data_IF_706042736800
#
_entry.id   IF_706042736800
#
_cell.length_a   1.000
_cell.length_b   1.000
_cell.length_c   1.000
_cell.angle_alpha   90.00
_cell.angle_beta   90.00
_cell.angle_gamma   90.00
#
_symmetry.space_group_name_H-M   'P 1'
#
loop_
_entity.id
_entity.type
_entity.pdbx_description
1 polymer ?
#
# COMPACT_ATOMS: atom_id res chain seq x y z
N UNK A 1 -46.11 54.00 30.66
CA UNK A 1 -45.28 54.21 31.50
C UNK A 1 -43.71 54.07 30.92
N UNK A 2 -43.24 55.32 30.15
CA UNK A 2 -42.26 56.50 30.66
C UNK A 2 -41.49 56.16 31.06
N UNK A 3 -39.89 56.55 31.05
CA UNK A 3 -39.49 57.29 29.90
C UNK A 3 -37.73 57.15 29.75
N UNK A 4 -37.46 58.07 28.33
CA UNK A 4 -36.74 57.93 27.52
C UNK A 4 -35.38 58.45 28.06
N UNK A 5 -34.13 58.83 27.18
CA UNK A 5 -32.75 58.79 27.17
C UNK A 5 -31.85 59.68 27.19
N UNK A 6 -30.62 59.27 27.26
CA UNK A 6 -29.54 60.35 26.76
C UNK A 6 -28.46 59.38 26.79
N UNK A 7 -27.11 59.08 25.80
CA UNK A 7 -26.60 59.92 24.80
C UNK A 7 -26.19 59.70 23.76
N UNK A 8 -25.88 59.77 22.63
CA UNK A 8 -25.55 59.64 21.24
C UNK A 8 -23.88 59.99 21.30
N UNK A 9 -23.00 59.36 19.83
CA UNK A 9 -21.92 59.48 19.67
C UNK A 9 -20.30 59.45 20.14
N UNK A 10 -20.01 58.34 19.77
CA UNK A 10 -19.02 58.90 18.84
C UNK A 10 -18.87 57.40 17.74
N UNK A 11 -18.45 57.78 16.20
CA UNK A 11 -18.13 57.21 15.17
C UNK A 11 -16.91 57.20 15.22
N UNK A 12 -16.14 55.87 14.57
CA UNK A 12 -14.97 56.38 13.69
C UNK A 12 -14.40 54.99 13.34
N UNK A 13 -14.23 54.34 11.96
CA UNK A 13 -13.65 54.53 11.29
C UNK A 13 -12.50 52.96 11.25
N UNK A 14 -12.95 51.36 10.99
CA UNK A 14 -12.21 50.12 10.50
C UNK A 14 -11.05 50.68 9.64
N UNK A 15 -9.73 50.86 9.86
CA UNK A 15 -8.76 50.26 9.04
C UNK A 15 -7.60 49.66 9.85
N UNK A 16 -7.35 48.62 8.91
CA UNK A 16 -5.94 47.58 9.23
C UNK A 16 -4.90 48.35 10.40
N UNK A 17 -4.57 47.45 10.98
CA UNK A 17 -2.96 46.51 11.11
C UNK A 17 -2.87 45.47 11.80
N UNK A 18 -2.44 44.70 11.48
CA UNK A 18 -1.54 43.37 12.21
C UNK A 18 -0.47 43.72 13.14
N UNK A 19 -0.35 43.16 14.52
CA UNK A 19 0.40 42.23 14.76
C UNK A 19 0.51 42.17 16.03
N UNK A 20 0.76 40.72 16.73
CA UNK A 20 0.79 39.80 17.83
C UNK A 20 1.35 40.75 19.17
N UNK A 21 0.40 39.87 20.29
CA UNK A 21 1.29 39.55 21.45
C UNK A 21 0.60 38.51 22.22
N UNK A 22 0.65 37.16 22.48
CA UNK A 22 0.14 36.39 23.98
C UNK A 22 1.65 35.62 24.40
N UNK A 23 1.67 36.03 25.81
CA UNK A 23 2.46 35.52 26.69
C UNK A 23 1.51 34.46 27.43
N UNK A 24 2.41 33.21 27.25
CA UNK A 24 2.13 32.32 28.38
C UNK A 24 3.15 31.67 28.95
N UNK A 25 3.47 31.62 30.08
CA UNK A 25 4.64 31.06 30.70
C UNK A 25 4.63 29.73 31.25
N UNK A 26 5.77 29.03 30.71
CA UNK A 26 5.79 27.96 31.67
C UNK A 26 5.25 26.73 31.80
N UNK A 27 6.32 25.58 31.65
CA UNK A 27 5.67 24.52 32.65
C UNK A 27 6.14 23.25 32.12
N UNK A 28 7.38 22.48 32.64
CA UNK A 28 7.53 20.92 32.77
C UNK A 28 7.06 20.09 31.87
N UNK A 29 8.07 19.54 31.01
CA UNK A 29 8.76 18.07 30.40
C UNK A 29 7.57 17.44 29.45
N UNK A 30 8.04 17.38 28.56
CA UNK A 30 7.81 16.24 27.57
C UNK A 30 8.68 16.40 26.44
N UNK A 31 9.40 15.78 25.84
CA UNK A 31 10.49 15.38 24.73
C UNK A 31 9.58 15.62 23.25
N UNK A 32 9.26 16.55 22.55
CA UNK A 32 8.92 16.36 21.55
C UNK A 32 9.48 17.01 20.44
N UNK A 33 9.91 15.89 19.63
CA UNK A 33 10.91 15.73 18.36
C UNK A 33 9.98 16.50 17.52
N UNK A 34 10.46 17.82 17.25
CA UNK A 34 9.87 18.59 15.98
C UNK A 34 10.56 17.97 14.83
N UNK A 35 9.97 17.16 13.50
CA UNK A 35 10.34 17.47 12.33
C UNK A 35 10.00 18.33 11.84
N UNK A 36 11.81 19.59 11.51
CA UNK A 36 11.30 20.76 10.84
C UNK A 36 10.76 20.24 9.10
N UNK A 37 9.44 20.76 8.96
CA UNK A 37 8.80 21.07 8.09
C UNK A 37 9.13 22.42 7.44
N UNK A 38 10.46 22.94 6.73
CA UNK A 38 10.50 23.58 6.40
C UNK A 38 10.11 24.02 5.42
N UNK A 39 8.86 24.66 5.30
CA UNK A 39 8.16 25.10 3.99
C UNK A 39 9.16 26.33 3.37
N UNK A 40 10.13 25.91 2.42
CA UNK A 40 10.47 26.70 1.47
C UNK A 40 9.22 27.51 1.25
N UNK A 41 8.96 28.42 1.69
CA UNK A 41 8.04 29.68 0.78
C UNK A 41 9.45 29.77 -0.58
N UNK A 42 9.14 29.81 -1.34
CA UNK A 42 10.20 29.94 -2.57
C UNK A 42 9.26 30.93 -3.35
N UNK A 43 10.33 31.60 -3.19
CA UNK A 43 10.28 33.51 -3.92
C UNK A 43 10.10 33.26 -5.14
N UNK A 44 8.33 33.83 -4.91
CA UNK A 44 8.37 33.77 -6.54
C UNK A 44 9.08 34.76 -7.36
N UNK A 45 10.52 34.21 -8.08
CA UNK A 45 10.41 34.87 -8.96
C UNK A 45 10.33 34.62 -10.47
N UNK A 46 8.88 35.51 -11.08
CA UNK A 46 8.64 35.72 -12.45
C UNK A 46 10.10 35.12 -13.26
N UNK A 47 10.10 33.66 -13.68
CA UNK A 47 11.06 33.68 -14.69
C UNK A 47 10.22 33.14 -15.92
N UNK A 48 9.82 33.71 -16.73
CA UNK A 48 9.39 33.72 -17.99
C UNK A 48 10.03 32.48 -19.09
N UNK A 49 10.33 31.58 -18.58
CA UNK A 49 10.57 30.05 -19.79
C UNK A 49 8.72 29.69 -20.19
N UNK A 50 8.36 30.05 -21.32
CA UNK A 50 7.51 29.35 -21.98
C UNK A 50 7.68 27.72 -22.22
N UNK A 51 7.40 27.07 -20.87
CA UNK A 51 7.20 25.32 -21.23
C UNK A 51 7.12 25.08 -22.76
N UNK A 52 7.55 24.40 -23.53
CA UNK A 52 7.03 23.98 -24.85
C UNK A 52 6.04 22.92 -24.17
N UNK A 53 5.00 22.83 -24.98
CA UNK A 53 3.84 21.56 -24.58
C UNK A 53 3.80 20.94 -25.31
N UNK A 54 3.86 19.71 -24.59
CA UNK A 54 3.54 18.30 -25.39
C UNK A 54 2.92 18.31 -26.66
N UNK A 55 3.32 17.71 -27.41
CA UNK A 55 2.70 17.81 -28.59
C UNK A 55 2.01 16.22 -28.96
N UNK A 56 0.47 15.99 -29.03
CA UNK A 56 -0.08 14.86 -29.18
C UNK A 56 0.33 14.22 -30.45
N UNK A 57 0.85 12.99 -30.39
CA UNK A 57 1.22 12.07 -31.28
C UNK A 57 0.19 11.07 -32.13
N UNK A 58 -0.95 11.41 -31.30
CA UNK A 58 -2.66 10.74 -32.05
C UNK A 58 -3.24 10.98 -30.74
N UNK A 59 -4.33 9.80 -31.36
CA UNK A 59 -5.70 9.86 -29.89
C UNK A 59 -5.55 7.77 -29.79
N UNK A 60 -5.43 8.16 -28.24
CA UNK A 60 -5.87 6.98 -28.03
C UNK A 60 -7.04 6.37 -27.79
N UNK A 61 -8.36 7.67 -27.86
CA UNK A 61 -9.44 7.37 -27.97
C UNK A 61 -9.94 8.51 -28.98
N UNK A 62 -10.75 8.17 -29.96
CA UNK A 62 -11.22 9.01 -30.89
C UNK A 62 -12.77 8.18 -31.41
N UNK A 63 -13.78 9.19 -31.15
CA UNK A 63 -15.08 8.35 -30.96
C UNK A 63 -15.50 9.71 -31.22
N UNK A 64 -17.23 9.87 -31.58
CA UNK A 64 -18.16 11.49 -32.01
C UNK A 64 -17.89 12.00 -30.48
N UNK A 65 -18.00 11.27 -29.01
CA UNK A 65 -18.70 11.62 -27.96
C UNK A 65 -17.50 11.93 -26.99
N UNK A 66 -16.19 11.43 -27.13
CA UNK A 66 -14.82 11.44 -26.45
C UNK A 66 -13.81 11.47 -27.60
N UNK A 67 -12.96 12.15 -27.51
CA UNK A 67 -11.44 11.98 -27.68
C UNK A 67 -10.44 12.36 -27.10
N UNK A 68 -9.28 11.13 -26.78
CA UNK A 68 -8.33 11.19 -25.86
C UNK A 68 -6.84 10.97 -26.19
N UNK A 69 -6.35 12.28 -26.05
CA UNK A 69 -5.07 12.42 -27.33
C UNK A 69 -4.41 11.48 -26.54
N UNK A 70 -2.97 11.12 -27.69
CA UNK A 70 -2.06 10.00 -27.05
C UNK A 70 -1.03 10.65 -27.40
N UNK A 71 0.06 10.95 -26.35
CA UNK A 71 1.11 11.77 -25.98
C UNK A 71 2.58 10.26 -25.93
N UNK A 72 3.65 11.22 -26.29
CA UNK A 72 5.01 10.44 -26.42
C UNK A 72 5.32 9.76 -24.70
N UNK A 73 5.55 9.15 -24.03
CA UNK A 73 5.91 8.56 -22.78
C UNK A 73 7.31 9.55 -22.66
N UNK A 74 8.22 9.62 -23.65
CA UNK A 74 9.40 10.35 -23.69
C UNK A 74 9.64 11.38 -24.52
N UNK A 75 8.30 12.54 -24.43
CA UNK A 75 8.48 13.54 -24.97
C UNK A 75 9.39 14.56 -24.36
N UNK A 76 10.28 15.33 -25.58
CA UNK A 76 11.05 16.23 -24.88
C UNK A 76 11.07 17.20 -23.89
N UNK A 77 9.82 17.37 -23.51
CA UNK A 77 9.49 18.13 -22.42
C UNK A 77 8.90 17.46 -20.97
N UNK A 78 9.26 16.13 -21.12
CA UNK A 78 9.29 15.83 -19.72
C UNK A 78 10.67 14.89 -19.53
N UNK A 79 11.85 14.63 -20.48
CA UNK A 79 13.22 15.07 -20.21
C UNK A 79 14.12 15.00 -19.10
N UNK A 80 13.87 16.66 -18.48
CA UNK A 80 14.41 17.33 -17.69
C UNK A 80 13.65 16.24 -16.05
N UNK A 81 12.84 15.55 -16.15
CA UNK A 81 12.33 14.99 -15.13
C UNK A 81 12.64 13.28 -15.24
N UNK A 82 12.86 12.57 -15.75
CA UNK A 82 13.54 11.63 -16.28
C UNK A 82 14.80 11.43 -15.54
N UNK A 83 15.36 10.67 -14.80
CA UNK A 83 16.33 10.08 -14.54
C UNK A 83 16.33 8.44 -15.26
N UNK A 84 17.56 8.51 -16.09
CA UNK A 84 17.95 7.83 -16.79
C UNK A 84 18.71 6.15 -16.62
N UNK A 85 19.21 6.72 -15.12
CA UNK A 85 19.77 4.96 -14.39
C UNK A 85 19.05 5.38 -13.33
N UNK A 86 18.15 4.18 -12.91
CA UNK A 86 17.86 3.15 -12.17
C UNK A 86 18.33 2.11 -11.82
N UNK A 87 20.15 2.83 -10.87
CA UNK A 87 20.84 1.44 -10.64
C UNK A 87 19.64 0.43 -9.93
N UNK A 88 19.45 -0.37 -10.19
CA UNK A 88 18.41 -1.65 -9.31
C UNK A 88 18.85 -1.57 -8.08
N UNK A 89 17.50 -0.50 -7.28
CA UNK A 89 18.08 -0.29 -5.71
C UNK A 89 18.01 -1.62 -5.26
N UNK A 90 18.98 -2.39 -5.06
CA UNK A 90 19.29 -3.40 -3.97
C UNK A 90 19.15 -2.47 -2.44
N UNK A 91 18.14 -3.53 -1.65
CA UNK A 91 17.99 -3.55 -0.46
C UNK A 91 19.45 -3.99 0.50
N UNK A 92 20.36 -3.22 1.50
CA UNK A 92 21.44 -3.84 1.90
C UNK A 92 20.93 -5.12 2.67
N UNK A 93 22.32 -5.77 2.95
CA UNK A 93 21.78 -6.62 3.64
C UNK A 93 22.05 -8.32 3.52
N UNK A 94 22.37 -8.97 4.25
CA UNK A 94 22.64 -10.60 3.79
C UNK A 94 21.41 -10.86 3.53
N UNK A 95 21.56 -12.17 2.20
CA UNK A 95 19.97 -13.05 2.53
C UNK A 95 19.49 -13.37 3.40
N UNK A 96 18.03 -13.04 3.06
CA UNK A 96 16.82 -13.98 4.09
C UNK A 96 17.54 -15.53 3.81
N UNK A 97 17.16 -16.18 4.45
CA UNK A 97 17.37 -17.69 4.96
C UNK A 97 16.14 -18.50 5.36
N UNK A 98 15.49 -17.91 5.94
CA UNK A 98 14.42 -18.75 5.92
C UNK A 98 12.85 -18.51 4.83
N UNK A 99 12.37 -19.98 4.92
CA UNK A 99 10.94 -19.93 3.94
C UNK A 99 10.36 -21.05 4.98
N UNK A 100 9.09 -21.05 4.48
CA UNK A 100 7.95 -21.89 4.59
C UNK A 100 7.68 -22.80 3.63
N UNK A 101 7.72 -23.87 3.58
CA UNK A 101 7.96 -25.14 2.88
C UNK A 101 6.53 -25.86 3.71
N UNK A 102 5.35 -25.82 2.92
CA UNK A 102 3.83 -26.46 3.38
C UNK A 102 3.52 -26.08 4.69
N UNK A 103 4.19 -24.75 5.32
CA UNK A 103 3.49 -24.40 6.50
C UNK A 103 4.75 -24.49 7.68
N UNK A 104 6.39 -25.95 7.00
CA UNK A 104 7.23 -26.16 8.34
C UNK A 104 8.22 -24.90 7.74
N UNK A 105 9.24 -24.09 8.98
CA UNK A 105 9.87 -23.48 8.60
C UNK A 105 10.83 -24.13 8.07
N UNK A 106 11.47 -23.51 7.32
CA UNK A 106 13.03 -24.65 6.29
C UNK A 106 13.89 -23.54 5.92
N UNK A 107 15.65 -24.27 6.31
CA UNK A 107 16.67 -23.41 5.89
C UNK A 107 16.86 -23.25 4.66
N UNK A 108 16.99 -22.40 3.93
CA UNK A 108 17.73 -22.30 2.63
C UNK A 108 18.87 -21.97 2.69
N UNK A 109 20.29 -23.25 2.57
CA UNK A 109 21.46 -23.27 3.10
C UNK A 109 22.52 -21.91 2.39
N UNK A 110 22.30 -21.94 0.95
CA UNK A 110 23.51 -20.79 0.41
C UNK A 110 22.87 -19.64 0.98
N UNK A 111 21.41 -18.89 1.72
CA UNK A 111 21.37 -17.90 2.36
C UNK A 111 22.33 -18.21 3.50
N UNK A 112 22.05 -18.70 4.61
CA UNK A 112 22.53 -19.21 6.01
C UNK A 112 24.37 -19.09 5.72
N UNK A 113 25.06 -20.09 4.53
CA UNK A 113 26.43 -19.86 4.71
C UNK A 113 26.86 -17.99 4.26
N UNK A 114 26.18 -17.40 3.53
CA UNK A 114 26.41 -16.27 3.59
C UNK A 114 26.79 -15.44 4.68
N UNK A 115 25.83 -15.81 6.12
CA UNK A 115 25.86 -15.18 7.29
C UNK A 115 27.14 -15.99 8.12
N UNK A 116 27.79 -16.95 7.64
CA UNK A 116 29.16 -17.29 8.18
C UNK A 116 28.75 -18.67 9.59
N UNK A 117 27.43 -18.99 9.46
CA UNK A 117 26.79 -20.11 10.14
C UNK A 117 25.99 -21.34 9.65
N UNK A 118 26.51 -22.35 10.77
CA UNK A 118 26.13 -24.04 10.35
C UNK A 118 24.81 -23.88 10.92
N UNK A 119 24.10 -24.82 9.96
CA UNK A 119 22.55 -25.07 10.12
C UNK A 119 22.71 -25.74 12.01
N UNK A 120 23.94 -26.61 12.40
CA UNK A 120 23.53 -27.04 13.95
C UNK A 120 23.83 -26.26 15.06
N UNK A 121 24.58 -25.09 14.48
CA UNK A 121 24.76 -24.11 15.66
C UNK A 121 23.38 -22.60 15.54
N UNK A 122 22.42 -22.76 14.55
CA UNK A 122 21.94 -21.38 14.19
C UNK A 122 20.42 -22.20 15.75
N UNK A 123 20.28 -21.05 15.85
CA UNK A 123 19.15 -21.10 16.96
C UNK A 123 18.06 -19.80 17.03
N UNK A 124 16.79 -19.94 16.03
CA UNK A 124 15.87 -18.74 16.02
C UNK A 124 14.80 -18.82 16.78
N UNK A 125 14.36 -17.76 17.44
CA UNK A 125 13.03 -17.34 17.94
C UNK A 125 11.85 -16.70 17.28
N UNK A 126 10.51 -16.78 17.41
CA UNK A 126 10.08 -15.66 16.78
C UNK A 126 8.87 -15.02 17.69
N UNK A 127 8.39 -14.09 17.32
CA UNK A 127 7.01 -13.58 18.10
C UNK A 127 5.97 -13.37 16.58
N UNK A 128 4.80 -13.63 17.34
CA UNK A 128 3.53 -13.49 16.78
C UNK A 128 3.54 -11.87 16.55
N UNK A 129 2.92 -11.33 15.12
CA UNK A 129 2.31 -9.84 15.29
C UNK A 129 1.22 -10.51 14.53
N UNK A 130 -0.38 -9.62 15.08
CA UNK A 130 -1.26 -9.62 15.58
C UNK A 130 -1.95 -8.70 15.72
N UNK A 131 -3.53 -8.74 15.57
CA UNK A 131 -4.40 -7.16 15.79
C UNK A 131 -5.46 -7.22 16.50
N UNK A 132 -5.08 -6.81 17.52
CA UNK A 132 -6.11 -6.73 19.15
C UNK A 132 -7.89 -5.90 18.40
N UNK A 133 -8.38 -7.01 18.34
CA UNK A 133 -9.55 -6.74 17.68
C UNK A 133 -10.67 -5.84 19.37
N UNK A 134 -10.06 -5.70 20.24
CA UNK A 134 -10.65 -5.28 21.33
C UNK A 134 -10.01 -3.62 21.78
N UNK A 135 -8.74 -3.41 21.07
CA UNK A 135 -8.60 -1.94 21.13
C UNK A 135 -9.40 -0.91 20.14
N UNK A 136 -9.44 0.05 21.44
CA UNK A 136 -10.00 1.56 20.69
C UNK A 136 -10.13 1.86 19.44
N UNK A 137 -8.79 1.82 18.90
CA UNK A 137 -8.59 1.93 17.42
C UNK A 137 -7.81 0.86 16.81
N UNK A 138 -8.07 -0.56 16.47
CA UNK A 138 -7.47 -1.86 15.95
C UNK A 138 -6.31 -1.34 14.91
N UNK A 139 -7.09 -0.39 13.82
CA UNK A 139 -6.00 -0.01 12.65
C UNK A 139 -5.35 0.45 13.10
N UNK A 140 -4.97 1.10 13.79
CA UNK A 140 -3.56 2.49 14.71
C UNK A 140 -2.56 1.07 14.96
N UNK A 141 -2.48 0.17 15.51
CA UNK A 141 -1.68 -0.65 16.61
C UNK A 141 -1.38 -2.12 16.24
N UNK A 142 -0.12 -2.56 16.36
CA UNK A 142 0.12 -3.96 16.23
C UNK A 142 0.20 -4.45 18.10
N UNK A 143 -0.13 -5.58 18.01
CA UNK A 143 0.95 -5.89 19.17
C UNK A 143 1.88 -7.27 18.78
N UNK A 144 2.68 -7.77 19.93
CA UNK A 144 3.31 -8.60 19.33
C UNK A 144 3.49 -9.86 20.85
N UNK A 145 3.29 -11.08 20.10
CA UNK A 145 3.52 -11.65 20.97
C UNK A 145 4.49 -12.46 21.90
N UNK A 146 4.48 -13.28 22.79
CA UNK A 146 5.55 -13.89 23.69
C UNK A 146 6.57 -14.29 22.63
N UNK A 147 7.87 -14.35 22.96
CA UNK A 147 9.11 -14.91 22.35
C UNK A 147 9.01 -16.28 22.35
N UNK A 148 8.87 -17.32 21.26
CA UNK A 148 8.31 -18.50 21.15
C UNK A 148 9.96 -19.13 20.79
N UNK A 149 10.40 -20.10 21.04
CA UNK A 149 11.65 -21.09 19.90
C UNK A 149 11.04 -21.46 18.65
N UNK A 150 11.30 -21.31 17.46
CA UNK A 150 11.29 -21.54 16.19
C UNK A 150 11.83 -23.17 16.11
N UNK A 151 10.85 -23.85 15.60
CA UNK A 151 11.12 -25.43 15.45
C UNK A 151 10.74 -25.64 13.89
N UNK A 152 11.73 -26.51 13.19
CA UNK A 152 12.06 -26.81 12.21
C UNK A 152 11.01 -28.11 11.59
N UNK A 153 10.76 -28.97 12.71
CA UNK A 153 9.91 -29.76 12.95
C UNK A 153 8.47 -29.67 13.66
N UNK A 154 7.91 -28.36 13.50
CA UNK A 154 6.29 -28.04 13.75
C UNK A 154 5.96 -27.17 12.38
N UNK A 155 4.71 -27.43 11.75
CA UNK A 155 4.27 -26.38 11.03
C UNK A 155 4.07 -25.14 12.02
N UNK A 156 4.33 -23.82 11.24
CA UNK A 156 3.86 -22.62 12.31
C UNK A 156 2.40 -22.78 12.08
N UNK A 157 2.18 -21.86 12.90
CA UNK A 157 0.45 -22.21 13.41
C UNK A 157 0.38 -20.50 13.51
N UNK A 158 1.28 -19.47 13.33
CA UNK A 158 0.79 -17.91 13.23
C UNK A 158 0.83 -17.79 11.60
N UNK A 159 0.16 -16.86 11.73
CA UNK A 159 -0.06 -16.22 10.04
C UNK A 159 1.33 -14.73 10.10
N UNK A 160 1.31 -14.38 10.71
CA UNK A 160 2.49 -13.66 10.50
C UNK A 160 3.21 -13.34 12.02
N UNK A 161 5.02 -13.69 11.72
CA UNK A 161 5.68 -13.61 12.47
C UNK A 161 7.25 -12.97 12.22
N UNK A 162 7.58 -12.77 13.15
CA UNK A 162 9.04 -11.80 13.00
C UNK A 162 10.07 -13.29 13.73
N UNK A 163 11.17 -13.63 12.96
CA UNK A 163 11.78 -14.14 13.35
C UNK A 163 13.30 -13.71 13.44
N UNK A 164 13.67 -13.56 15.06
CA UNK A 164 15.18 -13.29 15.12
C UNK A 164 16.20 -14.81 15.60
N UNK A 165 17.34 -14.86 14.55
CA UNK A 165 17.98 -15.41 14.57
C UNK A 165 19.47 -15.05 15.14
N UNK A 166 20.13 -16.01 16.30
CA UNK A 166 21.41 -16.12 16.43
C UNK A 166 21.72 -17.08 16.78
N UNK A 167 23.17 -17.23 17.26
CA UNK A 167 24.11 -18.41 17.11
C UNK A 167 24.00 -19.19 18.99
N UNK A 168 23.81 -20.45 18.72
CA UNK A 168 23.76 -20.86 19.71
C UNK A 168 24.92 -20.94 21.28
N UNK A 169 26.06 -20.04 20.71
CA UNK A 169 27.28 -19.55 21.85
C UNK A 169 26.25 -18.19 22.21
N UNK A 170 25.67 -17.73 21.39
CA UNK A 170 25.66 -16.24 21.89
C UNK A 170 23.67 -16.25 21.52
N UNK A 171 22.73 -16.96 22.25
CA UNK A 171 21.30 -16.98 21.93
C UNK A 171 21.00 -15.45 21.95
N UNK A 172 21.17 -14.50 23.13
CA UNK A 172 20.44 -13.20 23.01
C UNK A 172 20.97 -12.10 22.29
N UNK A 173 22.21 -12.69 21.45
CA UNK A 173 22.84 -11.89 20.29
C UNK A 173 22.03 -12.10 18.95
N UNK A 174 21.02 -11.47 17.99
CA UNK A 174 20.09 -12.25 17.16
C UNK A 174 20.93 -11.26 15.78
N UNK A 175 21.94 -12.36 14.90
CA UNK A 175 22.58 -11.59 14.02
C UNK A 175 21.62 -11.61 12.62
N UNK A 176 20.55 -12.65 12.49
CA UNK A 176 19.51 -12.07 11.52
C UNK A 176 18.11 -11.78 12.08
N UNK A 177 16.96 -11.15 11.72
CA UNK A 177 15.98 -11.14 11.37
C UNK A 177 15.21 -11.17 10.36
N UNK A 178 14.20 -11.66 10.07
CA UNK A 178 13.23 -11.74 8.89
C UNK A 178 11.63 -12.11 9.08
N UNK A 179 10.91 -11.57 8.16
CA UNK A 179 9.09 -11.94 8.70
C UNK A 179 9.02 -13.02 7.65
N UNK A 180 8.20 -13.86 8.37
CA UNK A 180 7.61 -15.38 8.01
C UNK A 180 5.88 -14.85 8.03
N UNK A 181 5.46 -14.79 6.52
CA UNK A 181 4.17 -14.01 6.22
C UNK A 181 3.58 -15.43 5.58
N UNK A 182 2.51 -16.08 6.76
CA UNK A 182 2.36 -17.83 5.86
C UNK A 182 0.94 -17.51 6.15
N UNK A 183 0.22 -17.86 5.12
CA UNK A 183 -1.13 -18.09 4.72
C UNK A 183 -2.12 -19.15 5.07
N UNK A 184 -2.75 -19.01 6.44
CA UNK A 184 -3.46 -20.23 6.97
C UNK A 184 -4.45 -20.45 6.65
N UNK A 185 -5.16 -21.76 6.47
CA UNK A 185 -6.58 -22.11 6.25
C UNK A 185 -7.33 -21.74 7.40
N UNK A 186 -7.75 -20.35 8.32
CA UNK A 186 -8.48 -20.34 8.94
C UNK A 186 -9.90 -20.70 9.05
N UNK A 187 -9.79 -21.85 10.25
CA UNK A 187 -11.43 -22.59 10.31
C UNK A 187 -12.59 -21.99 10.34
N UNK A 188 -12.93 -20.91 10.95
CA UNK A 188 -14.30 -19.98 10.81
C UNK A 188 -14.41 -19.30 9.52
N UNK A 189 -12.89 -19.14 8.64
CA UNK A 189 -13.26 -18.61 7.08
C UNK A 189 -13.73 -19.58 6.40
N UNK A 190 -13.41 -21.28 6.56
CA UNK A 190 -13.69 -22.51 5.98
C UNK A 190 -14.91 -22.87 6.30
N UNK A 191 -15.36 -22.36 7.45
CA UNK A 191 -16.80 -22.77 7.96
C UNK A 191 -18.26 -21.78 7.45
N UNK A 192 -17.55 -20.54 7.30
CA UNK A 192 -18.17 -19.42 6.64
C UNK A 192 -18.82 -19.56 5.18
N UNK A 193 -17.64 -20.11 4.59
CA UNK A 193 -17.40 -20.61 3.48
C UNK A 193 -18.69 -21.34 2.96
N UNK A 194 -18.26 -22.60 3.63
CA UNK A 194 -19.31 -23.69 2.96
C UNK A 194 -20.79 -23.72 3.59
N UNK A 195 -20.56 -22.70 4.50
CA UNK A 195 -22.18 -22.24 4.82
C UNK A 195 -22.80 -21.56 3.94
N UNK A 196 -21.87 -20.96 2.89
CA UNK A 196 -22.28 -19.85 2.02
C UNK A 196 -23.83 -20.38 1.30
N UNK A 197 -24.58 -19.74 1.26
CA UNK A 197 -25.82 -20.37 0.65
C UNK A 197 -26.18 -19.76 -0.64
N UNK A 198 -25.94 -18.64 -1.50
CA UNK A 198 -25.49 -18.01 -2.84
C UNK A 198 -24.05 -18.00 -2.91
N UNK A 199 -23.94 -19.13 -3.90
CA UNK A 199 -22.95 -19.13 -4.71
C UNK A 199 -22.67 -18.48 -6.12
N UNK A 200 -21.55 -18.41 -6.00
CA UNK A 200 -20.94 -18.07 -7.89
C UNK A 200 -21.01 -19.35 -8.60
N UNK A 201 -21.96 -19.17 -9.69
CA UNK A 201 -21.93 -19.98 -10.49
C UNK A 201 -20.65 -20.85 -11.74
N UNK A 202 -19.37 -19.62 -11.60
CA UNK A 202 -18.36 -19.53 -12.51
C UNK A 202 -17.10 -20.02 -11.47
N UNK A 203 -17.45 -19.90 -10.20
CA UNK A 203 -16.22 -19.80 -8.84
C UNK A 203 -15.20 -19.31 -9.49
N UNK A 204 -14.80 -18.28 -10.06
CA UNK A 204 -13.56 -17.59 -10.80
C UNK A 204 -13.26 -16.89 -9.21
N UNK A 205 -12.05 -16.98 -9.34
CA UNK A 205 -11.61 -15.76 -8.47
C UNK A 205 -11.50 -14.43 -8.64
N UNK A 206 -10.83 -13.49 -7.88
CA UNK A 206 -10.41 -12.29 -8.38
C UNK A 206 -9.41 -11.84 -7.39
N UNK A 207 -8.39 -11.03 -8.52
CA UNK A 207 -6.90 -9.88 -8.34
C UNK A 207 -7.37 -8.70 -8.66
N UNK A 208 -7.65 -7.49 -7.35
CA UNK A 208 -7.54 -6.43 -8.20
C UNK A 208 -5.89 -5.85 -7.86
N UNK A 209 -5.41 -6.05 -8.14
CA UNK A 209 -3.86 -5.37 -8.74
C UNK A 209 -3.52 -4.43 -8.72
N UNK A 210 -3.40 -3.48 -7.55
CA UNK A 210 -3.20 -1.35 -8.14
C UNK A 210 -1.82 -0.99 -7.70
N UNK A 211 -1.38 -0.41 -8.18
CA UNK A 211 -0.52 1.43 -8.14
C UNK A 211 -0.68 2.10 -7.52
N UNK A 212 -0.23 2.77 -6.75
CA UNK A 212 -1.01 4.65 -6.26
C UNK A 212 -0.33 5.03 -7.34
N UNK A 213 -0.69 6.38 -7.75
CA UNK A 213 -0.11 7.64 -8.75
C UNK A 213 0.18 7.11 -9.89
N UNK A 214 0.22 6.13 -10.45
CA UNK A 214 1.04 5.63 -11.64
C UNK A 214 -0.05 5.99 -13.14
N UNK A 215 0.16 7.07 -13.71
CA UNK A 215 -0.16 7.35 -15.04
C UNK A 215 -0.15 6.41 -16.21
N UNK A 216 -0.70 6.27 -17.23
CA UNK A 216 -0.57 5.45 -18.27
C UNK A 216 1.08 5.63 -18.98
N UNK A 217 1.22 7.21 -18.88
CA UNK A 217 2.83 7.40 -19.28
C UNK A 217 3.94 7.32 -18.95
N UNK A 218 3.47 6.94 -17.16
CA UNK A 218 4.16 6.44 -16.42
C UNK A 218 4.57 4.91 -16.44
N UNK A 219 3.45 4.03 -16.34
CA UNK A 219 3.11 2.99 -16.48
C UNK A 219 4.64 2.80 -17.98
N UNK A 220 4.13 2.95 -18.98
CA UNK A 220 5.04 2.97 -19.90
C UNK A 220 6.57 3.63 -20.02
N UNK A 221 6.90 4.49 -19.17
CA UNK A 221 8.25 4.83 -18.88
C UNK A 221 8.90 4.12 -17.53
N UNK A 222 8.45 3.41 -16.63
CA UNK A 222 8.81 3.23 -15.18
C UNK A 222 8.46 1.56 -15.37
N UNK A 223 7.68 1.06 -15.91
CA UNK A 223 7.54 -0.07 -15.51
C UNK A 223 7.05 -1.03 -17.17
N UNK A 224 8.43 -1.21 -18.14
CA UNK A 224 8.20 -1.61 -19.24
C UNK A 224 7.79 -3.20 -19.31
N UNK A 225 9.09 -3.67 -18.67
CA UNK A 225 8.67 -5.01 -18.30
C UNK A 225 7.43 -5.62 -17.89
N UNK A 226 7.12 -5.25 -16.93
CA UNK A 226 5.61 -5.78 -16.18
C UNK A 226 4.33 -5.04 -17.40
N UNK A 227 4.44 -4.01 -18.30
CA UNK A 227 3.81 -3.77 -19.15
C UNK A 227 3.42 -4.57 -20.40
N UNK A 228 4.61 -4.75 -20.63
CA UNK A 228 5.24 -5.85 -21.74
C UNK A 228 4.65 -7.10 -21.51
N UNK A 229 4.81 -7.29 -20.71
CA UNK A 229 4.40 -8.78 -19.74
C UNK A 229 2.59 -8.87 -19.84
N UNK A 230 1.67 -7.96 -18.97
CA UNK A 230 0.27 -7.77 -19.65
C UNK A 230 -0.04 -7.52 -20.44
N UNK A 231 0.39 -7.06 -21.43
CA UNK A 231 -0.05 -6.70 -22.84
C UNK A 231 0.39 -8.08 -23.60
N UNK A 232 1.63 -8.20 -23.75
CA UNK A 232 1.96 -9.47 -24.91
C UNK A 232 1.57 -10.68 -23.91
N UNK A 233 1.96 -11.03 -22.74
CA UNK A 233 2.55 -12.70 -22.37
C UNK A 233 0.80 -12.73 -21.81
N UNK A 234 -0.09 -11.84 -20.71
CA UNK A 234 -1.15 -12.13 -20.39
C UNK A 234 -2.37 -11.70 -21.99
N UNK A 235 -2.01 -10.86 -23.01
CA UNK A 235 -3.22 -10.83 -23.55
C UNK A 235 -3.95 -10.18 -23.29
N UNK A 236 -3.45 -9.16 -22.22
CA UNK A 236 -4.67 -8.06 -21.04
C UNK A 236 -5.51 -7.09 -22.07
N UNK A 237 -6.85 -6.84 -21.84
CA UNK A 237 -7.65 -6.47 -22.36
C UNK A 237 -7.61 -4.81 -21.55
N UNK A 238 -6.54 -3.33 -22.61
CA UNK A 238 -6.18 -2.41 -21.90
C UNK A 238 -7.64 -1.44 -22.18
N UNK A 239 -8.08 -0.96 -21.14
CA UNK A 239 -9.12 -0.17 -21.07
C UNK A 239 -8.82 1.40 -21.67
N UNK A 240 -8.40 1.88 -23.20
CA UNK A 240 -8.11 3.50 -23.04
C UNK A 240 -8.95 4.67 -21.93
N UNK A 241 -10.01 4.55 -21.87
CA UNK A 241 -10.64 5.09 -21.28
C UNK A 241 -11.00 5.21 -19.79
N UNK A 242 -10.61 4.20 -19.33
CA UNK A 242 -10.42 4.03 -17.77
C UNK A 242 -9.65 5.26 -17.35
N UNK A 243 -10.69 6.27 -16.35
CA UNK A 243 -10.35 7.49 -15.36
C UNK A 243 -10.18 7.76 -14.05
N UNK A 244 -9.89 8.52 -13.70
CA UNK A 244 -10.06 8.73 -12.25
C UNK A 244 -11.31 9.75 -11.85
N UNK A 245 -12.58 9.29 -11.65
CA UNK A 245 -13.37 10.11 -10.91
C UNK A 245 -13.13 11.18 -9.73
N UNK A 246 -12.21 10.87 -8.96
CA UNK A 246 -11.53 12.38 -8.07
C UNK A 246 -10.00 12.76 -8.09
N UNK A 247 -9.65 13.32 -7.59
CA UNK A 247 -8.04 13.85 -7.26
C UNK A 247 -7.08 12.84 -7.03
N UNK A 248 -7.49 12.43 -6.01
CA UNK A 248 -6.47 11.44 -4.76
C UNK A 248 -6.87 9.64 -4.93
N UNK A 249 -6.36 8.59 -4.08
CA UNK A 249 -6.90 7.60 -3.93
C UNK A 249 -7.94 7.57 -3.50
N UNK A 250 -8.42 8.37 -2.13
CA UNK A 250 -9.79 7.77 -1.65
C UNK A 250 -11.09 7.92 -2.23
N UNK A 251 -11.41 8.92 -3.21
CA UNK A 251 -12.53 9.54 -3.95
C UNK A 251 -12.60 7.95 -5.30
N UNK A 252 -11.43 7.29 -5.68
CA UNK A 252 -11.73 6.79 -6.77
C UNK A 252 -11.64 5.63 -6.11
N UNK A 253 -10.80 5.26 -5.27
CA UNK A 253 -11.23 3.71 -4.10
C UNK A 253 -12.39 3.71 -3.43
N UNK A 254 -13.42 4.37 -3.06
CA UNK A 254 -14.66 4.11 -2.90
C UNK A 254 -15.30 3.69 -4.43
N UNK A 255 -15.12 4.23 -5.41
CA UNK A 255 -16.06 4.11 -6.45
C UNK A 255 -16.26 3.04 -6.92
N UNK A 256 -14.87 2.12 -7.04
CA UNK A 256 -14.40 0.94 -7.73
C UNK A 256 -14.86 0.13 -6.77
N UNK A 257 -15.10 0.60 -5.44
CA UNK A 257 -14.99 -0.83 -4.11
C UNK A 257 -16.37 -0.40 -3.86
N UNK A 258 -17.30 0.31 -3.60
CA UNK A 258 -18.49 0.41 -3.28
C UNK A 258 -19.42 0.89 -3.89
N UNK A 259 -18.97 1.38 -5.38
CA UNK A 259 -20.14 2.01 -6.37
C UNK A 259 -20.70 3.13 -5.93
N UNK A 260 -19.93 3.88 -4.63
CA UNK A 260 -20.39 5.50 -4.19
C UNK A 260 -19.36 6.33 -4.85
N UNK A 261 -20.26 7.76 -4.34
CA UNK A 261 -19.60 9.25 -4.54
C UNK A 261 -19.10 9.39 -2.94
N UNK A 262 -18.24 10.01 -2.87
CA UNK A 262 -17.03 10.57 -1.84
C UNK A 262 -18.33 10.35 -0.20
N UNK A 263 -18.90 11.74 -0.85
CA UNK A 263 -19.98 12.27 -0.03
C UNK A 263 -21.15 11.20 0.45
N UNK A 264 -21.38 10.28 -0.30
CA UNK A 264 -22.22 8.96 0.28
C UNK A 264 -21.45 7.85 1.12
N UNK A 265 -20.31 7.86 0.86
CA UNK A 265 -18.99 6.97 1.93
C UNK A 265 -18.68 7.70 3.25
N UNK A 266 -18.77 9.14 2.92
CA UNK A 266 -18.28 9.81 4.01
C UNK A 266 -19.73 9.33 4.95
N UNK A 267 -20.67 9.96 4.68
CA UNK A 267 -22.77 9.54 5.44
C UNK A 267 -22.23 8.06 6.30
N UNK A 268 -21.37 7.65 5.96
CA UNK A 268 -21.29 5.90 6.38
C UNK A 268 -19.89 5.59 7.60
N UNK A 269 -19.36 6.98 7.69
CA UNK A 269 -18.20 6.91 8.64
C UNK A 269 -18.80 7.56 9.98
N UNK A 270 -18.66 6.74 11.06
CA UNK A 270 -19.54 6.89 12.28
C UNK A 270 -17.70 6.71 13.43
N UNK A 271 -17.58 7.94 14.08
CA UNK A 271 -16.34 8.28 15.11
C UNK A 271 -14.86 8.30 14.30
N UNK A 272 -15.01 8.32 12.92
CA UNK A 272 -13.56 8.25 12.38
C UNK A 272 -13.68 6.59 11.23
N UNK A 273 -14.50 6.10 11.49
CA UNK A 273 -14.32 4.50 11.75
C UNK A 273 -15.43 4.30 10.45
N UNK A 274 -14.95 3.15 9.30
CA UNK A 274 -15.87 2.52 8.30
C UNK A 274 -16.19 1.71 8.34
N UNK A 275 -16.89 0.99 9.61
CA UNK A 275 -17.71 -0.13 9.87
C UNK A 275 -18.55 -0.61 9.14
N UNK A 276 -19.59 0.61 8.97
CA UNK A 276 -20.87 0.90 8.40
C UNK A 276 -20.57 0.98 6.71
N UNK A 277 -19.50 1.61 6.40
CA UNK A 277 -19.67 1.36 5.10
C UNK A 277 -18.99 -0.11 3.99
N UNK A 278 -18.29 -0.79 5.24
CA UNK A 278 -17.72 -2.19 5.16
C UNK A 278 -18.78 -3.36 4.47
N UNK A 279 -20.14 -2.83 5.25
CA UNK A 279 -21.27 -3.84 4.34
C UNK A 279 -21.57 -3.21 2.51
N UNK A 280 -20.94 -2.26 2.51
CA UNK A 280 -21.07 -1.95 0.56
C UNK A 280 -20.04 -1.91 -0.04
N UNK A 281 -18.61 -2.83 0.63
CA UNK A 281 -17.66 -2.93 0.27
C UNK A 281 -17.68 -4.29 -0.76
N UNK A 282 -16.85 -4.13 -1.72
CA UNK A 282 -17.42 -5.61 -2.65
C UNK A 282 -16.33 -6.85 -2.15
N UNK A 283 -15.50 -6.27 -1.63
CA UNK A 283 -15.41 -7.75 -0.75
C UNK A 283 -16.01 -8.75 0.36
N UNK A 284 -17.17 -7.70 0.61
CA UNK A 284 -18.04 -8.66 1.71
C UNK A 284 -18.87 -8.98 1.29
N UNK A 285 -19.45 -8.72 -0.28
CA UNK A 285 -20.13 -9.17 -0.98
C UNK A 285 -19.42 -10.33 -1.83
N UNK A 286 -18.52 -10.53 -2.01
CA UNK A 286 -17.53 -12.06 -1.97
C UNK A 286 -17.57 -12.83 -0.98
N UNK A 287 -17.31 -12.17 0.21
CA UNK A 287 -17.76 -13.21 1.31
C UNK A 287 -18.44 -13.54 1.55
N UNK A 288 -19.63 -12.80 1.43
CA UNK A 288 -21.21 -13.34 1.43
C UNK A 288 -21.14 -14.92 0.85
N UNK A 289 -20.38 -14.75 -0.60
CA UNK A 289 -20.80 -16.07 -1.56
C UNK A 289 -19.94 -17.10 -1.70
N UNK A 290 -19.36 -16.96 -0.44
CA UNK A 290 -18.40 -18.01 -0.25
C UNK A 290 -16.68 -18.11 -0.28
N UNK A 291 -16.37 -16.82 -1.11
CA UNK A 291 -14.80 -16.49 -0.72
C UNK A 291 -14.06 -16.39 0.40
N UNK A 292 -12.90 -16.24 -0.04
CA UNK A 292 -11.88 -16.03 0.83
C UNK A 292 -11.37 -14.59 0.52
N UNK A 293 -11.24 -13.68 1.89
CA UNK A 293 -11.18 -12.29 0.78
C UNK A 293 -9.39 -11.76 1.86
N UNK A 294 -9.02 -11.03 1.21
CA UNK A 294 -7.58 -10.21 1.68
C UNK A 294 -7.75 -8.97 1.15
N UNK A 295 -7.08 -8.46 1.86
CA UNK A 295 -6.74 -6.59 1.75
C UNK A 295 -5.41 -6.21 2.08
N UNK A 296 -4.43 -5.92 1.01
CA UNK A 296 -3.12 -5.56 1.00
C UNK A 296 -2.77 -4.37 1.15
N UNK A 297 -2.09 -3.60 1.52
CA UNK A 297 -1.77 -2.48 1.34
C UNK A 297 -0.08 -2.14 1.97
N UNK A 298 0.62 -1.88 1.54
CA UNK A 298 1.72 -1.31 1.77
C UNK A 298 2.34 -0.20 2.57
N UNK A 299 1.51 0.90 2.94
CA UNK A 299 1.34 1.92 3.41
C UNK A 299 0.69 2.43 4.47
N UNK A 300 0.68 2.35 6.01
CA UNK A 300 -0.24 1.97 6.99
C UNK A 300 -0.73 4.26 7.10
N UNK A 301 0.66 4.43 6.59
CA UNK A 301 0.23 6.11 7.40
C UNK A 301 -0.92 6.64 6.23
N UNK A 302 -0.84 6.27 4.81
CA UNK A 302 -1.69 6.79 3.89
C UNK A 302 -2.53 5.54 3.46
N UNK A 303 -3.06 4.66 4.08
CA UNK A 303 -3.97 3.59 3.98
C UNK A 303 -5.20 4.36 3.44
N UNK A 304 -6.20 3.69 2.50
CA UNK A 304 -7.58 3.57 2.09
C UNK A 304 -8.31 4.32 2.75
N UNK A 305 -8.66 3.82 3.77
CA UNK A 305 -9.40 3.85 4.99
C UNK A 305 -8.75 4.28 6.31
N UNK A 306 -7.66 4.13 6.50
CA UNK A 306 -6.65 4.80 7.50
C UNK A 306 -5.58 5.40 7.65
N UNK A 307 -5.82 7.48 7.56
CA UNK A 307 -5.32 7.88 7.65
C UNK A 307 -5.14 8.80 9.34
N UNK A 308 -4.28 9.89 9.33
CA UNK A 308 -4.13 10.79 10.13
C UNK A 308 -6.13 11.12 10.72
N UNK A 309 -6.66 11.07 9.70
CA UNK A 309 -8.08 11.29 10.47
C UNK A 309 -9.08 10.73 10.53
N UNK A 310 -8.63 9.56 10.19
CA UNK A 310 -9.74 8.27 10.37
C UNK A 310 -8.50 7.16 11.18
N UNK A 311 -9.84 6.43 11.91
CA UNK A 311 -9.37 4.76 12.20
C UNK A 311 -9.00 3.44 11.58
N UNK A 312 -9.51 3.52 10.27
CA UNK A 312 -9.93 2.71 9.70
C UNK A 312 -11.51 1.76 10.08
N UNK A 313 -10.95 0.31 10.45
CA UNK A 313 -12.31 -0.66 10.75
C UNK A 313 -12.09 -1.09 12.39
N UNK A 314 -13.08 -1.13 12.80
CA UNK A 314 -13.05 -1.48 14.33
C UNK A 314 -12.95 -2.96 14.07
N UNK A 315 -14.20 -3.90 13.37
CA UNK A 315 -13.77 -5.05 13.17
C UNK A 315 -13.38 -5.39 11.45
N UNK A 316 -12.44 -6.45 11.24
CA UNK A 316 -11.65 -6.68 10.46
C UNK A 316 -12.16 -7.24 9.20
N UNK A 317 -12.48 -6.39 7.78
CA UNK A 317 -13.12 -5.98 6.74
C UNK A 317 -12.86 -7.07 6.14
N UNK A 318 -11.34 -8.72 6.01
CA UNK A 318 -11.44 -9.30 5.38
C UNK A 318 -10.77 -10.39 6.10
N UNK A 319 -10.99 -11.65 5.54
CA UNK A 319 -10.77 -12.98 6.25
C UNK A 319 -8.87 -12.26 6.39
N UNK A 320 -8.18 -12.11 5.38
CA UNK A 320 -6.70 -11.61 5.21
C UNK A 320 -6.37 -10.27 5.49
N UNK A 321 -5.66 -9.89 6.42
CA UNK A 321 -5.49 -8.54 6.54
C UNK A 321 -4.45 -8.29 7.32
N UNK A 322 -2.88 -8.31 6.30
CA UNK A 322 -1.63 -8.25 7.22
C UNK A 322 -1.52 -6.86 7.45
N UNK A 323 -2.23 -5.47 7.43
CA UNK A 323 -1.73 -3.83 8.21
C UNK A 323 -1.30 -3.80 9.30
N UNK A 324 -1.28 -5.06 10.57
CA UNK A 324 -0.75 -4.84 11.48
C UNK A 324 0.72 -5.44 11.37
N UNK A 325 1.18 -6.52 10.47
CA UNK A 325 2.27 -6.91 10.20
C UNK A 325 3.14 -5.33 9.27
N UNK A 326 2.21 -5.10 8.36
CA UNK A 326 3.12 -3.59 7.67
C UNK A 326 3.15 -2.65 8.86
N UNK A 327 2.62 -2.43 10.19
CA UNK A 327 3.36 -1.83 10.93
C UNK A 327 4.18 -1.63 11.68
N UNK A 328 4.67 -3.18 11.89
CA UNK A 328 5.98 -2.84 12.46
C UNK A 328 7.01 -3.28 11.48
N UNK A 329 6.50 -3.95 10.07
CA UNK A 329 7.78 -3.58 8.70
C UNK A 329 8.06 -1.84 8.64
N UNK A 330 6.99 -1.50 8.76
CA UNK A 330 7.05 0.23 8.50
C UNK A 330 8.35 1.00 10.21
N UNK A 331 7.78 0.26 11.53
CA UNK A 331 8.68 0.85 12.10
C UNK A 331 10.24 0.13 12.07
N UNK A 332 10.28 -1.04 11.55
CA UNK A 332 11.79 -1.41 11.03
C UNK A 332 12.38 -1.50 10.24
N UNK A 333 11.82 -0.40 8.92
CA UNK A 333 12.42 0.05 7.57
C UNK A 333 13.74 0.74 8.03
N UNK A 334 14.39 0.58 6.93
CA UNK A 334 15.37 1.75 6.97
C UNK A 334 15.53 2.41 5.88
N UNK A 335 15.06 3.69 5.51
CA UNK A 335 15.28 4.31 4.45
C UNK A 335 16.43 4.39 3.59
N UNK A 336 16.82 3.57 2.15
CA UNK A 336 17.61 4.49 1.51
C UNK A 336 17.84 5.19 0.53
N UNK A 337 18.89 5.11 -0.55
CA UNK A 337 18.98 6.11 -1.91
C UNK A 337 17.37 6.16 -2.02
N UNK A 338 16.73 7.22 -2.82
CA UNK A 338 15.49 7.25 -2.92
C UNK A 338 14.36 7.47 -2.18
N UNK A 339 14.73 6.98 -1.12
CA UNK A 339 13.86 7.02 0.06
C UNK A 339 13.48 5.59 -0.09
N UNK A 340 13.43 4.54 -0.83
CA UNK A 340 13.37 3.43 -0.76
C UNK A 340 13.09 3.02 0.93
N UNK A 341 12.23 1.85 1.53
CA UNK A 341 11.79 1.24 2.63
C UNK A 341 12.45 -0.15 2.48
N UNK A 342 13.31 -0.21 2.92
CA UNK A 342 14.47 -1.79 3.07
C UNK A 342 13.75 -2.50 4.64
N UNK A 343 13.72 -3.47 4.40
CA UNK A 343 13.82 -4.60 5.77
C UNK A 343 15.15 -5.54 5.34
N UNK A 344 16.31 -5.26 5.42
CA UNK A 344 17.36 -5.93 5.16
C UNK A 344 17.51 -6.09 3.70
N UNK A 345 17.87 -7.02 3.29
CA UNK A 345 18.09 -7.74 1.42
C UNK A 345 16.07 -7.57 0.93
N UNK A 346 15.40 -7.02 1.37
CA UNK A 346 13.89 -6.88 0.57
C UNK A 346 13.21 -5.61 1.23
N UNK A 347 12.04 -5.15 0.06
CA UNK A 347 11.07 -4.05 0.77
C UNK A 347 9.71 -4.31 0.94
N UNK A 348 9.49 -4.31 1.80
CA UNK A 348 8.29 -4.36 2.64
C UNK A 348 7.07 -4.84 1.59
N UNK A 349 7.15 -3.60 0.18
CA UNK A 349 6.23 -4.19 -0.67
C UNK A 349 6.85 -5.69 -1.28
N UNK A 350 8.04 -5.69 -1.49
CA UNK A 350 8.41 -7.29 -2.05
C UNK A 350 8.29 -8.32 -1.07
N UNK A 351 7.90 -8.27 0.41
CA UNK A 351 7.19 -9.15 1.38
C UNK A 351 5.58 -9.34 1.18
N UNK A 352 5.04 -8.29 0.92
CA UNK A 352 3.11 -8.23 0.60
C UNK A 352 3.46 -8.88 -0.88
N UNK A 353 4.04 -8.63 -1.52
CA UNK A 353 3.75 -9.60 -3.08
C UNK A 353 4.16 -10.69 -2.98
N UNK A 354 5.24 -11.20 -2.06
CA UNK A 354 5.33 -12.96 -1.92
C UNK A 354 4.35 -13.12 -1.11
N UNK A 355 3.75 -12.67 -0.02
CA UNK A 355 2.66 -13.03 0.77
C UNK A 355 1.30 -13.37 -0.48
N UNK A 356 1.13 -12.32 -1.25
CA UNK A 356 0.17 -12.83 -2.31
C UNK A 356 0.19 -14.14 -3.13
N UNK A 357 1.86 -14.17 -3.65
CA UNK A 357 2.03 -15.18 -4.48
C UNK A 357 1.89 -16.36 -3.55
N UNK A 358 2.30 -16.86 -2.55
CA UNK A 358 1.91 -17.77 -1.54
C UNK A 358 0.58 -17.84 -0.96
N UNK A 359 -0.61 -16.74 -0.67
CA UNK A 359 -1.56 -17.11 -0.61
C UNK A 359 -2.29 -17.68 -1.70
N UNK A 360 -2.12 -17.13 -3.10
CA UNK A 360 -2.84 -17.74 -3.81
C UNK A 360 -2.63 -19.17 -4.17
N UNK A 361 -1.52 -19.96 -4.06
CA UNK A 361 -0.62 -20.94 -4.15
C UNK A 361 -1.66 -21.92 -2.98
N UNK A 362 -1.54 -21.19 -1.62
CA UNK A 362 -2.75 -22.02 -0.53
C UNK A 362 -4.34 -22.05 -1.44
N UNK A 363 -5.02 -20.87 -2.13
CA UNK A 363 -5.96 -20.94 -2.31
C UNK A 363 -6.70 -21.03 -3.72
N UNK A 364 -5.51 -22.29 -4.51
CA UNK A 364 -5.87 -22.77 -5.57
C UNK A 364 -7.17 -23.31 -5.90
N UNK A 365 -7.32 -23.98 -5.62
CA UNK A 365 -8.67 -24.64 -5.08
C UNK A 365 -9.81 -24.42 -4.66
N UNK A 366 -9.96 -23.04 -4.44
CA UNK A 366 -10.73 -22.17 -3.48
C UNK A 366 -11.14 -20.41 -4.12
N UNK A 367 -12.20 -20.28 -4.06
CA UNK A 367 -12.28 -18.82 -4.55
C UNK A 367 -12.18 -18.03 -3.75
N UNK A 368 -11.23 -17.34 -4.24
CA UNK A 368 -10.69 -16.16 -3.28
C UNK A 368 -11.15 -14.49 -4.03
N UNK A 369 -11.09 -13.51 -3.35
CA UNK A 369 -10.78 -12.04 -3.35
C UNK A 369 -9.91 -11.37 -3.07
N UNK A 370 -8.87 -10.68 -3.69
CA UNK A 370 -8.11 -9.74 -3.29
C UNK A 370 -7.86 -8.38 -4.15
N UNK A 371 -8.16 -7.42 -2.89
CA UNK A 371 -7.71 -6.24 -3.04
C UNK A 371 -6.38 -6.09 -2.54
N UNK A 372 -5.16 -5.84 -3.42
CA UNK A 372 -3.87 -5.64 -3.28
C UNK A 372 -3.93 -4.16 -3.52
N UNK A 373 -3.13 -3.52 -2.94
CA UNK A 373 -3.14 -1.96 -3.11
C UNK A 373 -1.82 -1.15 -2.87
N UNK A 374 -0.34 -1.15 -3.84
CA UNK A 374 1.03 -0.62 -3.27
C UNK A 374 0.73 0.97 -3.23
N UNK A 375 1.71 1.70 -2.60
CA UNK A 375 1.95 3.33 -2.43
C UNK A 375 2.94 3.13 -2.19
N UNK A 376 3.70 2.56 -1.61
CA UNK A 376 5.07 2.92 -0.55
C UNK A 376 5.70 3.46 -1.87
N UNK A 377 6.26 2.43 -2.69
CA UNK A 377 7.38 3.02 -4.23
C UNK A 377 6.97 3.94 -5.17
N UNK A 378 5.44 4.22 -5.44
CA UNK A 378 4.88 5.07 -6.14
C UNK A 378 4.59 6.29 -5.70
N UNK A 379 4.21 6.52 -4.42
CA UNK A 379 3.02 7.88 -3.86
C UNK A 379 3.95 8.92 -4.65
N UNK A 380 3.59 10.10 -5.21
CA UNK A 380 4.10 11.15 -5.77
C UNK A 380 5.41 10.81 -6.10
N UNK A 381 5.85 9.71 -6.58
CA UNK A 381 7.70 9.54 -6.63
C UNK A 381 7.69 9.20 -8.00
N UNK A 382 7.71 9.97 -9.01
CA UNK A 382 7.57 10.25 -10.39
C UNK A 382 9.01 8.52 -10.81
N UNK A 383 9.87 8.93 -10.52
CA UNK A 383 11.34 7.97 -10.52
C UNK A 383 11.22 6.66 -10.01
N UNK A 384 10.71 6.78 -8.95
CA UNK A 384 10.64 4.84 -7.76
C UNK A 384 9.57 4.82 -8.29
N UNK A 385 9.23 4.51 -9.22
CA UNK A 385 7.93 3.67 -10.19
C UNK A 385 8.58 2.56 -10.61
N UNK A 386 9.95 2.90 -10.84
CA UNK A 386 10.97 1.87 -11.76
C UNK A 386 11.35 0.89 -10.90
N UNK A 387 11.38 0.92 -9.39
CA UNK A 387 11.54 0.08 -8.22
C UNK A 387 10.39 -1.27 -7.87
N UNK A 388 9.32 -0.76 -9.06
CA UNK A 388 8.14 -1.72 -8.86
C UNK A 388 8.23 -2.51 -9.99
N UNK A 389 8.86 -2.68 -11.10
CA UNK A 389 8.81 -2.98 -12.62
C UNK A 389 9.15 -4.67 -12.60
N UNK A 390 10.22 -4.94 -11.66
CA UNK A 390 10.92 -6.20 -11.82
C UNK A 390 9.77 -6.96 -10.74
N UNK A 391 9.43 -6.73 -9.42
CA UNK A 391 9.22 -7.13 -8.53
C UNK A 391 7.26 -7.28 -8.92
N UNK A 392 6.60 -6.45 -9.76
CA UNK A 392 5.27 -6.75 -9.90
C UNK A 392 5.60 -7.99 -11.25
N UNK A 393 6.65 -7.65 -12.37
CA UNK A 393 6.47 -8.49 -13.66
C UNK A 393 6.58 -9.93 -12.61
N UNK A 394 7.42 -10.31 -11.82
CA UNK A 394 7.70 -11.63 -11.15
C UNK A 394 6.83 -12.06 -10.34
N UNK A 395 5.69 -11.11 -9.78
CA UNK A 395 4.28 -11.61 -9.19
C UNK A 395 3.91 -12.11 -10.11
N UNK A 396 3.41 -11.54 -11.63
CA UNK A 396 2.80 -11.70 -13.02
C UNK A 396 2.88 -12.74 -13.25
N UNK A 397 4.36 -12.99 -13.57
CA UNK A 397 4.45 -14.73 -13.84
C UNK A 397 4.84 -15.73 -12.94
N UNK A 398 4.69 -15.54 -11.93
CA UNK A 398 4.10 -16.61 -11.09
C UNK A 398 2.92 -16.73 -10.86
N UNK A 399 1.86 -15.65 -10.96
CA UNK A 399 0.34 -16.02 -10.98
C UNK A 399 0.00 -16.65 -12.39
N UNK A 400 0.91 -16.58 -13.31
CA UNK A 400 0.70 -17.40 -14.85
C UNK A 400 1.31 -18.42 -14.43
N UNK A 401 2.44 -19.07 -14.22
CA UNK A 401 3.09 -20.47 -14.12
C UNK A 401 2.44 -21.10 -13.44
N UNK A 402 1.81 -20.73 -12.02
CA UNK A 402 1.03 -21.25 -10.83
C UNK A 402 -0.54 -22.18 -11.90
N UNK A 403 -0.77 -21.48 -13.06
CA UNK A 403 -2.15 -21.66 -13.67
C UNK A 403 -3.20 -21.06 -12.83
N UNK A 404 -2.97 -20.00 -11.96
CA UNK A 404 -3.50 -19.42 -11.13
C UNK A 404 -4.20 -19.01 -12.11
N UNK A 405 -4.13 -17.69 -12.91
CA UNK A 405 -5.35 -16.81 -14.15
C UNK A 405 -5.80 -18.15 -14.78
N UNK A 406 -6.06 -19.29 -14.75
CA UNK A 406 -6.54 -19.63 -15.45
C UNK A 406 -8.08 -19.84 -14.85
N UNK A 407 -8.35 -19.09 -13.67
CA UNK A 407 -9.78 -19.58 -12.92
C UNK A 407 -9.86 -17.98 -12.12
N UNK A 408 -8.79 -16.85 -12.69
CA UNK A 408 -9.12 -15.52 -11.83
C UNK A 408 -9.05 -14.29 -12.89
N UNK A 409 -9.98 -13.47 -12.54
CA UNK A 409 -10.23 -12.14 -13.30
C UNK A 409 -8.94 -11.34 -12.64
N UNK A 410 -8.10 -10.78 -13.71
CA UNK A 410 -7.22 -9.88 -12.52
C UNK A 410 -7.28 -8.93 -13.47
N UNK A 411 -7.67 -7.52 -12.42
CA UNK A 411 -7.45 -6.27 -12.69
C UNK A 411 -6.31 -5.81 -12.14
N UNK A 412 -5.82 -5.02 -13.14
CA UNK A 412 -3.68 -5.06 -13.15
C UNK A 412 -4.27 -2.85 -13.54
N UNK A 413 -4.31 -2.03 -12.15
CA UNK A 413 -5.01 -0.83 -12.63
C UNK A 413 -4.09 0.14 -11.28
N UNK A 414 -4.19 1.83 -12.22
CA UNK A 414 -4.09 2.23 -10.99
C UNK A 414 -5.38 3.08 -10.71
N UNK A 415 -5.43 4.61 -9.69
CA UNK A 415 -6.28 5.47 -9.35
C UNK A 415 -6.09 7.01 -9.81
N UNK A 416 -5.41 7.29 -10.20
CA UNK A 416 -4.38 8.68 -10.32
C UNK A 416 -2.85 8.31 -11.32
N UNK A 417 -2.67 9.29 -11.84
CA UNK A 417 -1.60 9.58 -11.96
C UNK A 417 -0.71 10.82 -10.93
N UNK A 418 0.76 10.62 -11.09
CA UNK A 418 1.02 12.05 -10.18
C UNK A 418 -0.02 13.60 -10.21
N UNK A 419 -0.13 14.05 -8.31
CA UNK A 419 -0.90 15.05 -8.43
C UNK A 419 -0.02 16.27 -8.29
N UNK A 420 1.50 16.32 -7.49
CA UNK A 420 2.56 17.37 -7.38
C UNK A 420 3.60 17.04 -7.92
N UNK A 421 4.18 18.61 -7.83
CA UNK A 421 5.43 17.99 -9.00
C UNK A 421 5.53 19.14 -10.50
N UNK A 422 6.86 19.49 -10.48
CA UNK A 422 6.94 20.36 -11.53
C UNK A 422 6.99 19.50 -12.99
N UNK A 423 6.11 18.45 -13.28
CA UNK A 423 6.03 17.45 -14.08
C UNK A 423 4.27 17.60 -14.70
N UNK A 424 3.70 18.44 -13.86
CA UNK A 424 2.42 18.59 -13.72
C UNK A 424 2.20 20.27 -14.73
N UNK A 425 3.32 21.16 -14.40
CA UNK A 425 3.07 22.04 -14.67
C UNK A 425 3.63 22.49 -15.79
N UNK A 426 4.39 21.00 -16.71
CA UNK A 426 5.03 21.26 -18.44
C UNK A 426 4.09 20.50 -19.27
N UNK A 427 2.73 20.47 -18.92
CA UNK A 427 2.08 20.33 -20.04
C UNK A 427 0.13 20.20 -19.54
#
# INVERSE_FOLDING_TARGET
>A
MAITPFLRKLRRKFRLVSVLRAVLLCGAGHCLWTSFFKSSSGDSRSYGEQWERPVPIGYRIRTSGCTLPRFDPFDPTVKPFIRRSFKRAQCPGKPNFLTLRNGFPSILPRGLEEHGVLPEDLVCFYNEIYRNAYGAAPDKRYMKGKRKNLSFDRALEEEFVLVECATKKSPESSFHRQFLLNPLLKKNVEQRCRRARRRTPHNLSVIMLGLDSVSYLNLDRYLPETAKFVREKLGAFELHGYNKVGENTYPNGVAYLAGLKVFEADQEKEFGFYDKLSSRLIWRQYSSRGYRTMMIEDWVRLGLFSTLSTNGFRRQQTDYYPRHVVMLMEELNKPVEDDLSCLGPTTHTQELLDYLAKFVKVMLKRPFFVFAWFVDITHERLNNAAYADEPFRQLLEALLASGTLNHTVLAFFSDHGMRKGNIRDSG
#
